data_IF_642277978647
#
_entry.id   IF_642277978647
#
_cell.length_a   1.000
_cell.length_b   1.000
_cell.length_c   1.000
_cell.angle_alpha   90.00
_cell.angle_beta   90.00
_cell.angle_gamma   90.00
#
_symmetry.space_group_name_H-M   'P 1'
#
loop_
_entity.id
_entity.type
_entity.pdbx_description
1 polymer ?
#
# COMPACT_ATOMS: atom_id res chain seq x y z
N UNK A 1 -17.15 -10.83 10.98
CA UNK A 1 -17.22 -11.38 9.96
C UNK A 1 -17.37 -10.83 8.43
N UNK A 2 -18.40 -10.36 8.81
CA UNK A 2 -18.84 -9.56 7.00
C UNK A 2 -18.20 -8.59 7.08
N UNK A 3 -16.91 -8.26 7.33
CA UNK A 3 -15.93 -7.47 7.03
C UNK A 3 -15.01 -7.69 6.46
N UNK A 4 -14.55 -9.12 6.57
CA UNK A 4 -13.49 -9.31 5.91
C UNK A 4 -14.59 -10.74 4.81
N UNK A 5 -15.39 -10.66 3.92
CA UNK A 5 -15.87 -11.61 3.31
C UNK A 5 -16.00 -12.66 3.50
N UNK A 6 -16.10 -13.71 4.80
CA UNK A 6 -16.40 -14.68 5.36
C UNK A 6 -17.69 -15.17 5.89
N UNK A 7 -18.49 -15.85 5.63
CA UNK A 7 -20.34 -16.22 5.66
C UNK A 7 -19.96 -16.77 7.45
N UNK A 8 -20.66 -15.73 8.39
CA UNK A 8 -20.92 -16.18 9.47
C UNK A 8 -21.24 -17.15 10.13
N UNK A 9 -21.99 -17.95 9.70
CA UNK A 9 -22.40 -19.05 9.25
C UNK A 9 -22.42 -20.44 9.38
N UNK A 10 -21.09 -20.66 8.78
CA UNK A 10 -19.91 -21.41 7.94
C UNK A 10 -18.98 -21.49 8.87
N UNK A 11 -17.92 -20.19 9.28
CA UNK A 11 -17.14 -20.25 9.83
C UNK A 11 -16.92 -20.09 11.26
N UNK A 12 -18.08 -19.49 12.12
CA UNK A 12 -18.07 -19.42 13.50
C UNK A 12 -17.65 -20.76 14.11
N UNK A 13 -17.61 -21.21 14.02
CA UNK A 13 -17.62 -22.63 14.64
C UNK A 13 -16.69 -23.73 14.02
N UNK A 14 -16.05 -22.65 12.79
CA UNK A 14 -14.75 -23.84 12.44
C UNK A 14 -13.01 -23.53 13.53
N UNK A 15 -12.54 -24.81 13.79
CA UNK A 15 -11.29 -24.66 13.92
C UNK A 15 -10.35 -24.37 13.40
N UNK A 16 -8.85 -23.52 14.00
CA UNK A 16 -8.38 -23.09 12.69
C UNK A 16 -7.50 -24.68 11.92
N UNK A 17 -7.46 -25.60 12.31
CA UNK A 17 -7.23 -26.46 11.01
C UNK A 17 -8.42 -27.02 10.03
N UNK A 18 -9.04 -26.61 10.05
CA UNK A 18 -10.57 -26.53 9.27
C UNK A 18 -10.19 -25.22 8.06
N UNK A 19 -9.68 -24.39 8.22
CA UNK A 19 -9.31 -22.96 7.70
C UNK A 19 -8.30 -23.11 6.76
N UNK A 20 -8.57 -22.44 5.16
CA UNK A 20 -7.38 -22.35 4.44
C UNK A 20 -6.15 -21.22 5.04
N UNK A 21 -4.94 -21.24 4.29
CA UNK A 21 -3.87 -19.95 5.20
C UNK A 21 -4.63 -19.06 5.04
N UNK A 22 -4.91 -18.18 3.90
CA UNK A 22 -6.22 -16.84 3.67
C UNK A 22 -7.00 -16.77 4.58
N UNK A 23 -8.18 -18.05 4.53
CA UNK A 23 -9.21 -17.82 5.34
C UNK A 23 -8.79 -16.95 7.06
N UNK A 24 -7.31 -17.78 7.39
CA UNK A 24 -7.00 -17.99 8.78
C UNK A 24 -6.26 -16.34 9.09
N UNK A 25 -5.89 -15.62 7.90
CA UNK A 25 -5.56 -14.25 7.44
C UNK A 25 -6.22 -13.39 7.73
N UNK A 26 -7.70 -13.47 6.89
CA UNK A 26 -8.85 -12.83 7.15
C UNK A 26 -9.52 -13.14 8.57
N UNK A 27 -9.28 -13.86 8.97
CA UNK A 27 -9.88 -14.03 10.60
C UNK A 27 -8.92 -13.02 11.74
N UNK A 28 -7.54 -13.37 11.36
CA UNK A 28 -6.42 -12.66 12.12
C UNK A 28 -6.63 -11.10 11.70
N UNK A 29 -6.84 -10.30 10.95
CA UNK A 29 -7.44 -8.85 10.43
C UNK A 29 -8.70 -8.86 11.59
N UNK A 30 -9.82 -9.66 11.31
CA UNK A 30 -10.88 -9.24 11.98
C UNK A 30 -10.73 -9.24 13.86
N UNK A 31 -9.64 -10.22 14.02
CA UNK A 31 -9.59 -10.20 15.32
C UNK A 31 -8.77 -8.96 15.75
N UNK A 32 -8.19 -8.40 15.18
CA UNK A 32 -7.46 -7.06 15.44
C UNK A 32 -8.21 -5.92 15.68
N UNK A 33 -9.25 -5.75 14.94
CA UNK A 33 -10.76 -4.92 14.87
C UNK A 33 -11.71 -5.09 16.23
N UNK A 34 -11.55 -6.81 16.80
CA UNK A 34 -12.65 -7.25 17.21
C UNK A 34 -12.71 -6.39 18.42
N UNK A 35 -11.80 -5.72 19.56
CA UNK A 35 -11.19 -5.00 20.80
C UNK A 35 -11.94 -3.81 20.35
N UNK A 36 -12.15 -2.82 19.27
CA UNK A 36 -12.00 -1.60 18.92
C UNK A 36 -10.79 -0.76 19.68
N UNK A 37 -9.47 -1.26 19.08
CA UNK A 37 -8.32 -0.34 20.04
C UNK A 37 -8.26 0.89 18.87
N UNK A 38 -7.27 1.89 19.41
CA UNK A 38 -6.97 3.02 18.75
C UNK A 38 -5.86 3.06 17.57
N UNK A 39 -5.21 1.85 18.00
CA UNK A 39 -3.55 1.49 17.40
C UNK A 39 -4.10 -0.52 17.42
N UNK A 40 -3.50 -0.83 15.94
CA UNK A 40 -3.91 -1.91 15.07
C UNK A 40 -2.56 -2.40 14.58
N UNK A 41 -1.50 -3.05 15.13
CA UNK A 41 -0.50 -3.89 14.87
C UNK A 41 -0.41 -5.16 13.87
N UNK A 42 0.02 -5.50 12.61
CA UNK A 42 0.16 -6.30 11.86
C UNK A 42 1.46 -6.63 11.16
N UNK A 43 1.54 -8.13 11.47
CA UNK A 43 2.45 -8.63 10.63
C UNK A 43 2.09 -9.27 9.51
N UNK A 44 3.15 -8.81 8.42
CA UNK A 44 2.73 -9.64 6.84
C UNK A 44 1.33 -10.09 6.53
N UNK A 45 0.25 -8.89 6.80
CA UNK A 45 -1.33 -8.90 7.19
C UNK A 45 -1.66 -10.18 5.80
N UNK A 46 -1.14 -10.03 4.49
CA UNK A 46 -1.94 -10.29 3.03
C UNK A 46 -0.87 -11.58 2.75
N UNK A 47 0.33 -12.30 3.31
CA UNK A 47 1.21 -12.74 2.80
C UNK A 47 1.06 -14.13 2.03
N UNK A 48 0.24 -14.81 2.98
CA UNK A 48 -0.49 -16.28 2.60
C UNK A 48 -2.01 -16.17 1.68
N UNK A 49 -1.95 -15.08 0.78
CA UNK A 49 -2.88 -14.47 0.07
C UNK A 49 -2.76 -14.95 -1.67
N UNK A 50 -3.42 -15.22 -2.50
CA UNK A 50 -3.29 -15.31 -3.50
C UNK A 50 -3.49 -14.08 -4.20
N UNK A 51 -3.16 -13.39 -5.19
CA UNK A 51 -3.13 -12.00 -5.63
C UNK A 51 -4.71 -11.12 -5.67
N UNK A 52 -5.49 -11.76 -6.25
CA UNK A 52 -6.97 -11.54 -6.46
C UNK A 52 -7.44 -11.06 -4.49
N UNK A 53 -7.55 -12.27 -3.85
CA UNK A 53 -7.70 -11.87 -2.66
C UNK A 53 -6.89 -11.34 -1.71
N UNK A 54 -5.78 -10.55 -1.74
CA UNK A 54 -5.26 -9.94 -1.41
C UNK A 54 -5.35 -8.19 -1.80
N UNK A 55 -5.49 -8.21 -3.01
CA UNK A 55 -5.92 -6.89 -3.80
C UNK A 55 -7.67 -6.72 -2.86
N UNK A 56 -8.53 -7.65 -2.65
CA UNK A 56 -9.70 -7.65 -2.32
C UNK A 56 -9.35 -7.00 -0.72
N UNK A 57 -8.80 -7.35 0.10
CA UNK A 57 -8.55 -7.49 1.78
C UNK A 57 -7.57 -6.03 2.09
N UNK A 58 -6.90 -5.59 0.97
CA UNK A 58 -6.11 -4.49 1.15
C UNK A 58 -7.09 -3.33 0.93
N UNK A 59 -8.02 -3.33 -0.20
CA UNK A 59 -9.26 -2.36 -0.24
C UNK A 59 -10.56 -2.16 1.17
N UNK A 60 -11.27 -4.09 1.36
CA UNK A 60 -11.20 -3.51 2.67
C UNK A 60 -10.78 -2.82 3.65
N UNK A 61 -9.31 -3.16 4.22
CA UNK A 61 -8.57 -2.70 5.13
C UNK A 61 -8.75 -1.22 5.04
N UNK A 62 -8.37 -0.40 3.81
CA UNK A 62 -8.68 1.29 3.47
C UNK A 62 -9.70 1.61 4.12
N UNK A 63 -10.98 1.05 3.56
CA UNK A 63 -12.12 1.10 3.91
C UNK A 63 -12.52 1.31 5.23
N UNK A 64 -11.99 -0.16 6.21
CA UNK A 64 -12.52 0.09 7.43
C UNK A 64 -11.41 0.92 8.26
N UNK A 65 -10.61 1.17 8.05
CA UNK A 65 -9.62 2.47 8.40
C UNK A 65 -9.93 3.74 8.06
N UNK A 66 -10.37 4.01 7.21
CA UNK A 66 -11.45 5.10 7.05
C UNK A 66 -12.87 5.33 7.63
N UNK A 67 -13.33 4.27 7.99
CA UNK A 67 -14.51 4.55 8.28
C UNK A 67 -14.20 4.47 10.09
N UNK A 68 -13.80 3.64 10.29
CA UNK A 68 -13.10 3.52 12.19
C UNK A 68 -12.01 4.65 12.86
N UNK A 69 -11.53 4.93 11.78
CA UNK A 69 -10.24 6.19 12.17
C UNK A 69 -9.46 5.49 13.25
N UNK A 70 -8.72 4.57 12.71
CA UNK A 70 -7.99 3.84 13.73
C UNK A 70 -6.49 3.70 12.69
N UNK A 71 -5.50 4.10 13.61
CA UNK A 71 -4.04 4.15 13.37
C UNK A 71 -3.32 2.33 13.16
N UNK A 72 -3.58 2.24 12.00
CA UNK A 72 -3.03 1.03 11.61
C UNK A 72 -1.72 1.11 11.40
N UNK A 73 -0.43 -0.23 12.18
CA UNK A 73 0.84 0.08 11.53
C UNK A 73 0.79 -1.55 11.21
N UNK A 74 1.27 -1.55 10.44
CA UNK A 74 1.62 -3.19 9.09
C UNK A 74 2.84 -2.83 8.83
N UNK A 75 3.41 -4.55 9.05
CA UNK A 75 4.71 -4.18 8.61
C UNK A 75 4.45 -5.77 7.15
N UNK A 76 5.27 -5.04 6.27
CA UNK A 76 5.48 -5.64 4.56
C UNK A 76 6.75 -6.03 4.39
N UNK A 77 6.97 -6.59 3.40
CA UNK A 77 8.63 -6.49 2.64
C UNK A 77 7.93 -6.58 0.95
N UNK A 78 6.62 -6.33 0.89
CA UNK A 78 5.99 -5.88 -0.32
C UNK A 78 5.87 -3.87 -0.43
N UNK A 79 6.81 -3.39 -1.55
CA UNK A 79 6.62 -2.10 -1.51
C UNK A 79 5.31 -1.50 -2.09
N UNK A 80 4.89 -2.60 -2.97
CA UNK A 80 3.80 -2.17 -3.67
C UNK A 80 2.22 -2.57 -2.67
N UNK A 81 2.38 -3.08 -1.92
CA UNK A 81 1.47 -3.02 -1.35
C UNK A 81 1.82 -1.49 0.39
N UNK A 82 3.01 -1.62 0.82
CA UNK A 82 3.11 -0.76 0.81
C UNK A 82 2.71 1.17 0.46
N UNK A 83 3.03 1.21 -0.90
CA UNK A 83 2.61 2.35 -1.64
C UNK A 83 1.14 2.55 -1.87
N UNK A 84 0.61 1.21 -1.94
CA UNK A 84 -0.89 1.17 -2.56
C UNK A 84 -1.62 1.62 -1.22
N UNK A 85 -1.25 1.28 0.41
CA UNK A 85 -2.65 1.08 0.85
C UNK A 85 -2.18 2.18 2.60
N UNK A 86 -0.92 2.80 2.36
CA UNK A 86 0.01 3.60 3.08
C UNK A 86 0.02 4.81 3.10
N UNK A 87 -0.80 5.72 4.02
CA UNK A 87 -0.44 7.14 4.35
C UNK A 87 1.10 7.79 4.36
N UNK A 88 1.54 6.57 5.21
CA UNK A 88 3.13 6.71 5.46
C UNK A 88 4.20 5.73 5.60
N UNK A 89 4.89 5.65 4.79
CA UNK A 89 6.12 4.38 4.91
C UNK A 89 7.46 4.57 5.18
N UNK A 90 7.71 3.45 6.44
CA UNK A 90 9.36 3.93 7.36
C UNK A 90 9.67 2.38 6.79
N UNK A 91 10.82 2.37 6.21
CA UNK A 91 12.09 1.93 5.80
C UNK A 91 12.94 1.97 6.77
N UNK A 92 13.11 0.52 6.97
CA UNK A 92 14.13 0.50 8.04
C UNK A 92 15.39 -0.85 7.71
N UNK A 93 16.46 -0.70 8.27
CA UNK A 93 17.75 -1.14 8.36
C UNK A 93 18.56 -1.98 9.09
N UNK A 94 18.59 -3.20 9.14
CA UNK A 94 19.28 -3.76 10.67
C UNK A 94 19.01 -2.69 11.74
N UNK A 95 17.51 -2.65 12.28
CA UNK A 95 16.80 -2.72 13.20
C UNK A 95 16.63 -1.05 13.25
N UNK A 96 17.58 0.04 12.36
CA UNK A 96 17.18 1.73 12.10
C UNK A 96 16.27 2.01 11.19
N UNK A 97 15.58 3.20 11.38
CA UNK A 97 15.05 3.57 10.43
C UNK A 97 15.59 4.38 9.53
N UNK A 98 15.74 4.05 8.23
CA UNK A 98 16.51 4.85 7.28
C UNK A 98 15.80 6.08 6.46
N UNK A 99 14.48 6.03 5.95
CA UNK A 99 13.61 6.81 5.95
C UNK A 99 12.10 6.83 6.21
N UNK A 100 11.54 7.51 6.34
CA UNK A 100 9.62 7.44 7.06
C UNK A 100 8.94 9.04 6.18
N UNK A 101 8.59 8.46 5.63
CA UNK A 101 7.97 9.58 4.69
C UNK A 101 6.50 9.36 4.07
N UNK A 102 6.01 9.93 3.23
CA UNK A 102 5.01 9.82 2.01
C UNK A 102 5.32 8.55 1.42
N UNK A 103 4.18 7.70 0.62
CA UNK A 103 4.91 7.12 -0.68
C UNK A 103 5.51 8.03 -2.10
N UNK A 104 4.93 9.31 -1.75
CA UNK A 104 4.99 10.27 -2.82
C UNK A 104 6.70 10.25 -2.56
N UNK A 105 7.20 10.72 -1.75
CA UNK A 105 7.89 11.72 -0.93
C UNK A 105 9.49 10.08 -1.30
N UNK A 106 8.73 9.07 -0.32
CA UNK A 106 10.05 7.76 -0.57
C UNK A 106 10.43 7.72 -2.06
N UNK A 107 9.17 7.44 -2.75
CA UNK A 107 9.36 7.25 -4.66
C UNK A 107 10.30 8.24 -5.20
N UNK A 108 9.85 9.33 -4.85
CA UNK A 108 10.72 10.45 -5.73
C UNK A 108 11.94 10.83 -4.95
N UNK A 109 11.81 10.89 -3.90
CA UNK A 109 13.54 11.33 -3.18
C UNK A 109 13.70 10.46 -2.34
N UNK A 110 14.12 9.48 -2.62
CA UNK A 110 14.86 8.61 -2.08
C UNK A 110 16.24 9.03 -1.11
N UNK A 111 16.20 9.04 0.43
CA UNK A 111 17.11 9.61 1.40
C UNK A 111 19.27 9.14 0.83
N UNK A 112 19.08 7.66 -0.02
CA UNK A 112 20.39 6.93 -0.55
C UNK A 112 19.97 5.78 -1.60
N UNK A 113 21.09 5.88 -1.81
CA UNK A 113 21.49 4.20 -2.99
C UNK A 113 20.31 3.11 -2.21
N UNK A 114 20.69 2.49 -0.79
CA UNK A 114 19.86 1.25 -0.20
C UNK A 114 18.34 1.81 -0.60
N UNK A 115 17.48 2.93 -0.60
CA UNK A 115 16.09 3.39 -0.51
C UNK A 115 16.13 3.07 -1.78
N UNK A 116 16.64 3.97 -2.71
CA UNK A 116 16.50 3.67 -4.36
C UNK A 116 16.30 2.45 -4.83
N UNK A 117 17.42 1.67 -4.58
CA UNK A 117 17.33 0.03 -4.91
C UNK A 117 16.24 -1.27 -4.03
N UNK A 118 16.19 -0.25 -3.07
CA UNK A 118 14.52 -1.22 -2.22
C UNK A 118 13.72 -0.69 -2.82
N UNK A 119 13.18 0.54 -3.16
CA UNK A 119 11.90 0.48 -3.52
C UNK A 119 11.79 0.51 -5.46
N UNK A 120 13.30 0.63 -5.81
CA UNK A 120 13.13 0.64 -7.34
C UNK A 120 12.97 1.29 -7.97
N UNK A 121 14.33 1.63 -9.05
CA UNK A 121 14.63 3.40 -9.48
C UNK A 121 13.20 4.01 -10.69
N UNK A 122 12.43 2.59 -10.84
CA UNK A 122 11.46 3.06 -12.09
C UNK A 122 10.06 2.76 -11.10
N UNK A 123 9.93 2.67 -10.40
CA UNK A 123 8.49 2.51 -9.47
C UNK A 123 7.54 3.16 -9.43
N UNK A 124 7.88 4.78 -9.72
CA UNK A 124 6.94 5.91 -9.75
C UNK A 124 6.24 5.58 -10.65
N UNK A 125 6.78 5.60 -11.80
CA UNK A 125 5.53 5.10 -13.30
C UNK A 125 4.28 4.03 -12.80
N UNK A 126 4.69 3.18 -12.25
CA UNK A 126 3.50 2.08 -11.69
C UNK A 126 2.56 2.66 -11.04
N UNK A 127 2.47 3.85 -10.67
CA UNK A 127 1.76 4.29 -9.97
C UNK A 127 1.52 5.49 -10.29
N UNK A 128 0.07 5.44 -11.39
CA UNK A 128 -0.26 6.69 -11.81
C UNK A 128 -0.71 7.90 -10.91
N UNK A 129 -1.30 7.64 -10.62
CA UNK A 129 -1.55 8.49 -8.84
C UNK A 129 -0.94 9.30 -8.15
N UNK A 130 0.16 9.11 -8.52
CA UNK A 130 1.70 9.87 -7.54
C UNK A 130 2.15 10.64 -8.50
N UNK A 131 1.97 10.48 -10.18
CA UNK A 131 2.39 11.34 -10.92
C UNK A 131 2.11 12.36 -11.21
N UNK A 132 2.51 13.78 -11.22
CA UNK A 132 1.73 14.99 -11.37
C UNK A 132 2.33 15.75 -13.01
N UNK A 133 1.13 16.14 -13.56
CA UNK A 133 1.73 16.74 -14.69
C UNK A 133 3.06 17.40 -14.96
N UNK A 134 3.04 17.70 -13.68
CA UNK A 134 4.45 18.86 -13.44
C UNK A 134 5.72 17.90 -14.11
N UNK A 135 5.58 16.70 -13.28
CA UNK A 135 6.86 15.50 -13.20
C UNK A 135 7.20 15.01 -14.69
N UNK A 136 6.02 14.94 -15.68
CA UNK A 136 6.00 14.74 -16.96
C UNK A 136 5.60 15.78 -18.24
N UNK A 137 5.70 16.85 -17.83
CA UNK A 137 5.70 18.15 -18.90
C UNK A 137 6.84 18.77 -19.30
N UNK A 138 7.04 18.87 -20.62
CA UNK A 138 8.44 19.89 -21.17
C UNK A 138 7.89 20.80 -20.42
N UNK A 139 9.06 21.69 -19.66
CA UNK A 139 9.23 23.32 -18.94
C UNK A 139 9.25 24.26 -19.96
N UNK A 140 10.37 23.78 -20.87
CA UNK A 140 10.11 25.23 -22.38
C UNK A 140 9.58 24.50 -23.52
N UNK A 141 8.62 23.99 -23.55
CA UNK A 141 7.82 23.51 -25.05
C UNK A 141 8.25 24.57 -25.78
N UNK A 142 8.58 24.08 -27.02
CA UNK A 142 8.45 24.95 -28.24
C UNK A 142 7.32 25.18 -28.72
N UNK A 143 7.10 26.64 -28.89
CA UNK A 143 6.03 27.10 -29.15
C UNK A 143 5.91 27.92 -30.52
N UNK A 144 4.78 28.04 -31.39
CA UNK A 144 4.91 28.18 -32.55
C UNK A 144 3.58 29.42 -32.91
N UNK A 145 3.82 30.61 -33.35
CA UNK A 145 2.48 31.22 -33.77
C UNK A 145 2.13 30.96 -35.15
N UNK A 146 1.09 30.96 -35.39
CA UNK A 146 -0.52 30.67 -36.25
C UNK A 146 0.59 30.40 -37.37
N UNK A 147 1.11 31.82 -37.65
CA UNK A 147 1.96 32.44 -38.96
C UNK A 147 3.06 31.95 -39.00
N UNK A 148 4.00 31.14 -37.73
CA UNK A 148 5.25 30.96 -38.27
C UNK A 148 5.36 29.82 -39.51
N UNK A 149 6.33 29.67 -40.12
CA UNK A 149 6.64 28.91 -40.66
C UNK A 149 7.77 27.82 -40.40
N UNK A 150 7.48 26.62 -40.94
CA UNK A 150 8.15 25.52 -40.09
C UNK A 150 9.17 25.10 -40.65
N UNK A 151 10.59 26.55 -41.49
CA UNK A 151 11.64 25.97 -41.59
C UNK A 151 12.65 26.23 -39.94
N UNK A 152 12.82 25.33 -39.64
CA UNK A 152 13.99 25.29 -38.79
C UNK A 152 15.19 25.80 -39.52
#
# INVERSE_FOLDING_TARGET
MHMIDLNPEEFLYRFPTQLSGGQMQRIGVARAFAYDPDIILMDEPFSALDPVSRNQLQQELVELQDKMKKTIVFVTHDMDEAVKIADKICIMNKGEIVQCDTPEDILKNPVNEFVSNFVGKNRIWTVPDLIKAKDIMNENPITANANDTLKA
#
